data_IF_354163627748
#
_entry.id   IF_354163627748
#
_cell.length_a   1.000
_cell.length_b   1.000
_cell.length_c   1.000
_cell.angle_alpha   90.00
_cell.angle_beta   90.00
_cell.angle_gamma   90.00
#
_symmetry.space_group_name_H-M   'P 1'
#
loop_
_entity.id
_entity.type
_entity.pdbx_description
1 polymer ?
#
# COMPACT_ATOMS: atom_id res chain seq x y z
N UNK A 1 20.27 -15.68 4.16
CA UNK A 1 18.88 -15.85 4.51
C UNK A 1 17.70 -16.08 3.90
N UNK A 2 17.74 -16.17 2.91
CA UNK A 2 17.09 -16.95 1.60
C UNK A 2 15.94 -17.98 2.52
N UNK A 3 17.02 -18.39 3.41
CA UNK A 3 16.32 -20.36 4.04
C UNK A 3 15.88 -20.31 5.50
N UNK A 4 15.90 -18.77 6.04
CA UNK A 4 15.47 -18.33 7.18
C UNK A 4 14.26 -17.59 7.59
N UNK A 5 13.94 -17.42 8.20
CA UNK A 5 12.31 -16.32 8.21
C UNK A 5 13.03 -14.95 8.38
N UNK A 6 11.77 -14.37 7.98
CA UNK A 6 12.52 -13.08 7.53
C UNK A 6 12.42 -11.83 8.23
N UNK A 7 13.54 -11.52 8.13
CA UNK A 7 13.93 -10.37 9.64
C UNK A 7 13.45 -9.19 9.54
N UNK A 8 13.26 -8.90 10.56
CA UNK A 8 12.50 -6.85 10.80
C UNK A 8 13.34 -5.95 10.29
N UNK A 9 14.67 -6.28 10.51
CA UNK A 9 15.53 -4.97 9.51
C UNK A 9 16.72 -6.03 8.78
N UNK A 10 17.17 -5.18 7.62
CA UNK A 10 18.49 -6.04 6.67
C UNK A 10 19.05 -4.99 6.61
N UNK A 11 20.31 -4.97 7.02
CA UNK A 11 21.45 -4.16 6.68
C UNK A 11 22.67 -4.67 5.66
N UNK A 12 22.92 -3.53 4.30
CA UNK A 12 23.90 -4.11 3.73
C UNK A 12 25.62 -2.88 3.64
N UNK A 13 26.48 -3.31 3.86
CA UNK A 13 27.72 -2.21 3.56
C UNK A 13 28.46 -2.37 2.90
N UNK A 14 28.51 -1.74 1.31
CA UNK A 14 28.48 -1.93 -0.09
C UNK A 14 28.87 -0.56 -0.86
N UNK A 15 30.05 -0.25 -1.38
CA UNK A 15 30.37 0.52 -2.46
C UNK A 15 30.13 0.10 -4.01
N UNK A 16 29.70 -1.22 -4.27
CA UNK A 16 29.12 -1.71 -5.09
C UNK A 16 27.51 -1.73 -5.83
N UNK A 17 27.18 -0.92 -6.43
CA UNK A 17 25.92 -0.82 -6.62
C UNK A 17 25.15 -2.35 -7.30
N UNK A 18 25.69 -3.07 -7.64
CA UNK A 18 25.26 -4.29 -8.09
C UNK A 18 24.91 -5.08 -7.21
N UNK A 19 25.70 -5.21 -5.55
CA UNK A 19 25.68 -6.04 -5.15
C UNK A 19 24.52 -5.52 -3.61
N UNK A 20 24.53 -3.94 -4.18
CA UNK A 20 23.11 -3.29 -3.05
C UNK A 20 21.46 -3.47 -4.00
N UNK A 21 21.48 -3.40 -5.35
CA UNK A 21 20.29 -3.32 -6.31
C UNK A 21 19.76 -5.44 -6.00
N UNK A 22 21.10 -6.45 -5.99
CA UNK A 22 21.08 -7.71 -5.71
C UNK A 22 20.45 -7.62 -4.24
N UNK A 23 21.13 -7.83 -3.31
CA UNK A 23 20.38 -7.21 -1.76
C UNK A 23 19.12 -6.85 -1.51
N UNK A 24 18.58 -6.15 -2.38
CA UNK A 24 17.11 -5.08 -2.18
C UNK A 24 16.06 -5.66 -2.82
N UNK A 25 16.40 -6.22 -4.03
CA UNK A 25 15.40 -7.58 -4.77
C UNK A 25 15.18 -8.70 -4.43
N UNK A 26 16.53 -9.26 -4.28
CA UNK A 26 16.26 -10.87 -3.65
C UNK A 26 16.07 -11.11 -2.22
N UNK A 27 16.04 -10.12 -1.30
CA UNK A 27 15.76 -10.56 0.08
C UNK A 27 14.42 -9.49 0.25
N UNK A 28 13.64 -10.24 1.38
CA UNK A 28 12.30 -9.56 2.22
C UNK A 28 12.91 -9.45 3.60
N UNK A 29 12.72 -8.24 4.01
CA UNK A 29 12.55 -8.00 5.57
C UNK A 29 12.04 -6.78 5.59
N UNK A 30 11.98 -6.54 7.08
CA UNK A 30 10.50 -5.37 7.52
C UNK A 30 10.89 -4.30 6.75
N UNK A 31 12.39 -3.30 7.17
CA UNK A 31 12.99 -2.49 6.44
C UNK A 31 14.51 -2.64 6.75
N UNK A 32 14.82 -1.49 6.68
CA UNK A 32 16.85 -1.59 6.70
C UNK A 32 17.28 -0.55 6.32
N UNK A 33 19.05 -0.89 5.73
CA UNK A 33 19.41 0.76 5.71
C UNK A 33 20.36 0.08 4.30
N UNK A 34 21.46 1.07 3.70
CA UNK A 34 22.83 0.54 2.85
C UNK A 34 23.75 1.47 3.50
N UNK A 35 24.67 1.29 4.37
CA UNK A 35 25.63 1.69 5.08
C UNK A 35 25.33 2.39 5.96
N UNK A 36 24.54 1.61 6.48
CA UNK A 36 24.13 2.45 7.89
C UNK A 36 23.14 1.15 8.53
N UNK A 37 23.22 1.54 10.12
CA UNK A 37 22.07 0.32 11.04
C UNK A 37 21.10 1.40 11.64
N UNK A 38 20.01 0.74 12.03
CA UNK A 38 19.06 1.88 12.69
C UNK A 38 18.58 3.12 12.51
N UNK A 39 19.05 3.95 11.82
CA UNK A 39 19.23 5.34 11.59
C UNK A 39 17.59 5.32 10.86
N UNK A 40 17.29 4.15 10.21
CA UNK A 40 15.70 4.21 9.31
C UNK A 40 14.93 4.51 10.68
N UNK A 41 15.38 3.81 11.95
CA UNK A 41 13.99 3.85 12.95
C UNK A 41 13.79 4.96 13.26
N UNK A 42 14.81 6.43 13.04
CA UNK A 42 14.15 7.77 13.22
C UNK A 42 13.74 8.43 12.47
N UNK A 43 13.22 7.78 11.29
CA UNK A 43 12.86 8.55 10.12
C UNK A 43 11.28 8.58 10.06
N UNK A 44 11.05 9.33 10.98
CA UNK A 44 8.88 8.96 11.13
C UNK A 44 8.02 9.53 9.50
N UNK A 45 8.76 9.56 8.62
CA UNK A 45 7.82 9.56 7.17
C UNK A 45 8.04 8.15 6.72
N UNK A 46 9.12 7.42 6.80
CA UNK A 46 9.30 5.74 6.53
C UNK A 46 8.20 4.87 7.59
N UNK A 47 7.38 3.97 6.84
CA UNK A 47 6.88 2.79 7.84
C UNK A 47 7.97 2.36 8.62
N UNK A 48 7.81 1.62 9.54
CA UNK A 48 8.25 0.79 10.28
C UNK A 48 7.34 -0.42 10.93
N UNK A 49 7.72 -1.65 10.65
CA UNK A 49 7.28 -2.61 11.27
C UNK A 49 8.09 -3.89 9.69
N UNK A 50 7.60 -5.59 10.64
CA UNK A 50 8.25 -6.73 9.97
C UNK A 50 7.40 -7.06 9.10
N UNK A 51 8.02 -8.51 8.59
CA UNK A 51 6.98 -9.19 8.00
C UNK A 51 7.15 -10.76 8.08
N UNK A 52 6.00 -11.39 7.34
CA UNK A 52 5.69 -12.66 8.19
C UNK A 52 6.26 -12.93 9.77
N UNK A 53 6.75 -13.43 9.89
CA UNK A 53 7.47 -13.81 11.62
C UNK A 53 7.96 -12.85 11.98
N UNK A 54 8.72 -11.59 11.30
CA UNK A 54 8.98 -10.61 12.36
C UNK A 54 8.38 -9.36 12.44
N UNK A 55 6.96 -9.78 12.16
CA UNK A 55 6.12 -8.82 12.55
C UNK A 55 4.75 -8.55 11.72
N UNK A 56 3.72 -7.93 11.86
CA UNK A 56 2.24 -7.80 11.36
C UNK A 56 2.15 -6.61 11.11
N UNK A 57 1.79 -5.60 10.15
CA UNK A 57 1.73 -4.24 9.74
C UNK A 57 2.97 -3.09 10.01
N UNK A 58 2.83 -2.05 9.73
CA UNK A 58 3.35 -1.03 10.05
C UNK A 58 2.98 0.18 10.52
N UNK A 59 3.93 1.03 11.34
CA UNK A 59 3.48 2.27 11.79
C UNK A 59 4.42 3.16 11.75
N UNK A 60 4.14 4.18 12.32
CA UNK A 60 4.83 5.81 11.89
C UNK A 60 4.40 6.77 10.86
N UNK A 61 4.18 7.87 11.21
CA UNK A 61 3.46 8.83 10.39
C UNK A 61 2.50 8.68 9.74
N UNK A 62 2.31 9.00 8.23
CA UNK A 62 0.94 8.56 7.70
C UNK A 62 0.59 7.03 7.25
N UNK A 63 1.56 6.09 7.45
CA UNK A 63 1.45 4.53 7.16
C UNK A 63 0.91 4.18 8.83
N UNK A 64 1.16 4.64 10.25
CA UNK A 64 0.47 4.21 10.65
C UNK A 64 -0.62 4.79 10.98
N UNK A 65 -1.01 5.89 10.88
CA UNK A 65 -2.55 6.89 10.79
C UNK A 65 -3.42 5.88 9.85
N UNK A 66 -2.80 5.17 8.65
CA UNK A 66 -3.44 4.67 7.80
C UNK A 66 -4.23 3.54 8.43
N UNK A 67 -3.41 2.95 8.66
CA UNK A 67 -2.86 1.12 9.59
C UNK A 67 -4.53 1.50 10.50
N UNK A 68 -4.92 2.31 11.37
CA UNK A 68 -5.02 2.65 13.08
C UNK A 68 -6.33 3.54 12.73
N UNK A 69 -6.74 3.35 11.46
CA UNK A 69 -8.16 4.54 10.79
C UNK A 69 -9.27 3.89 9.29
N UNK A 70 -9.93 4.35 9.47
CA UNK A 70 -11.07 3.38 8.19
C UNK A 70 -11.86 4.76 7.88
N UNK A 71 -10.81 4.58 6.12
CA UNK A 71 -11.21 5.38 4.92
C UNK A 71 -12.83 5.53 4.68
N UNK A 72 -13.42 6.62 5.32
CA UNK A 72 -15.10 6.28 4.80
C UNK A 72 -15.04 7.21 3.67
N UNK A 73 -15.77 6.16 2.69
CA UNK A 73 -16.35 7.09 1.43
C UNK A 73 -17.68 7.56 1.76
N UNK A 74 -17.52 9.13 1.18
CA UNK A 74 -19.60 9.64 1.30
C UNK A 74 -19.21 10.07 -0.41
N UNK A 75 -20.50 9.55 -0.83
CA UNK A 75 -21.09 10.37 -2.05
C UNK A 75 -22.07 11.33 -1.56
N UNK A 76 -21.85 12.48 -1.65
CA UNK A 76 -22.88 13.72 -1.58
C UNK A 76 -23.38 14.17 -3.24
N UNK A 77 -24.55 13.78 -3.18
CA UNK A 77 -25.84 13.95 -4.11
C UNK A 77 -26.34 15.24 -4.11
N UNK A 78 -26.84 16.16 -4.85
CA UNK A 78 -27.57 17.30 -4.61
C UNK A 78 -29.73 16.19 -5.15
N UNK A 79 -29.92 16.90 -4.31
CA UNK A 79 -31.35 16.07 -4.28
C UNK A 79 -32.18 16.34 -5.99
N UNK A 80 -31.99 16.70 -6.39
CA UNK A 80 -32.70 16.62 -7.55
C UNK A 80 -32.03 16.06 -8.81
N UNK A 81 -31.01 15.13 -8.28
CA UNK A 81 -30.25 14.61 -9.80
C UNK A 81 -30.86 12.98 -10.35
N UNK A 82 -31.35 13.18 -10.92
CA UNK A 82 -32.33 12.11 -11.89
C UNK A 82 -31.42 10.68 -11.95
N UNK A 83 -31.58 9.81 -11.09
CA UNK A 83 -30.74 8.60 -11.33
C UNK A 83 -31.57 7.80 -11.88
N UNK A 84 -33.09 8.16 -12.55
CA UNK A 84 -34.01 6.92 -12.95
C UNK A 84 -33.46 5.98 -13.88
N UNK A 85 -32.57 6.17 -14.34
CA UNK A 85 -31.59 5.09 -15.75
C UNK A 85 -30.92 4.12 -14.50
N UNK A 86 -30.87 4.07 -13.23
CA UNK A 86 -30.53 2.99 -12.66
C UNK A 86 -31.35 2.05 -11.70
N UNK A 87 -32.63 2.44 -12.30
CA UNK A 87 -33.70 1.85 -11.75
C UNK A 87 -34.52 1.04 -12.89
N UNK A 88 -35.55 -0.15 -12.71
CA UNK A 88 -36.40 -0.40 -13.55
C UNK A 88 -37.90 0.29 -13.87
N UNK A 89 -38.28 -0.23 -15.02
CA UNK A 89 -38.12 -1.33 -16.29
C UNK A 89 -36.24 -0.54 -17.04
N UNK A 90 -35.86 -1.57 -17.02
CA UNK A 90 -33.94 -1.49 -17.88
C UNK A 90 -34.85 -1.64 -18.91
N UNK A 91 -34.41 -0.35 -19.97
CA UNK A 91 -34.59 -0.37 -22.05
C UNK A 91 -33.13 -0.75 -22.37
N UNK A 92 -33.02 -0.87 -23.09
CA UNK A 92 -31.68 -0.69 -24.12
C UNK A 92 -31.12 0.56 -23.93
N UNK A 93 -31.78 1.51 -23.76
CA UNK A 93 -31.45 2.69 -24.03
C UNK A 93 -30.83 3.22 -22.58
N UNK A 94 -30.99 2.54 -21.77
CA UNK A 94 -30.43 2.67 -19.89
C UNK A 94 -29.44 1.71 -19.92
N UNK A 95 -29.75 0.69 -20.67
CA UNK A 95 -28.41 -0.73 -20.62
C UNK A 95 -27.42 0.24 -20.79
N UNK A 96 -27.15 0.85 -22.34
CA UNK A 96 -26.34 1.48 -22.92
C UNK A 96 -25.47 3.09 -21.96
N UNK A 97 -26.26 3.83 -21.22
CA UNK A 97 -25.95 4.71 -20.55
C UNK A 97 -24.96 4.32 -19.81
N UNK A 98 -25.26 2.91 -18.85
CA UNK A 98 -24.76 2.46 -17.83
C UNK A 98 -23.72 1.54 -18.08
N UNK A 99 -23.37 1.29 -19.72
CA UNK A 99 -22.22 0.42 -19.58
C UNK A 99 -21.01 1.18 -20.06
N UNK A 100 -20.91 3.12 -20.66
CA UNK A 100 -20.22 3.92 -20.71
C UNK A 100 -20.30 4.26 -19.42
N UNK A 101 -20.36 4.12 -17.91
CA UNK A 101 -19.65 4.48 -16.98
C UNK A 101 -18.75 2.99 -16.62
N UNK A 102 -18.48 2.23 -17.11
CA UNK A 102 -17.69 1.40 -16.73
C UNK A 102 -17.17 0.93 -18.27
N UNK A 103 -16.83 1.34 -19.27
CA UNK A 103 -15.83 1.52 -20.05
C UNK A 103 -14.64 2.16 -19.31
N UNK A 104 -13.57 1.42 -19.20
CA UNK A 104 -12.05 1.49 -19.00
C UNK A 104 -11.46 1.66 -20.21
#
# INVERSE_FOLDING_TARGET
>A
MKKRPKPLSGFLFSRDQKAIDHFLASLSFGGGAINQVNIHLFIETMPFGGVGYSGIGHYYGKAGFDALTHAKSVLISPPDVAIEHLFPPYTEEKVKALSQWFEY
#
